data_IF_200847377465
#
_entry.id   IF_200847377465
#
_cell.length_a   1.000
_cell.length_b   1.000
_cell.length_c   1.000
_cell.angle_alpha   90.00
_cell.angle_beta   90.00
_cell.angle_gamma   90.00
#
_symmetry.space_group_name_H-M   'P 1'
#
loop_
_entity.id
_entity.type
_entity.pdbx_description
1 polymer ?
#
# COMPACT_ATOMS: atom_id res chain seq x y z
N UNK A 1 -21.42 -16.14 -18.30
CA UNK A 1 -19.84 -14.95 -18.21
C UNK A 1 -20.17 -14.91 -16.91
N UNK A 2 -18.97 -14.31 -15.94
CA UNK A 2 -18.95 -14.45 -14.68
C UNK A 2 -18.12 -13.06 -14.52
N UNK A 3 -18.29 -12.45 -13.46
CA UNK A 3 -17.39 -11.10 -13.52
C UNK A 3 -17.10 -11.21 -11.66
N UNK A 4 -15.59 -11.20 -11.34
CA UNK A 4 -15.41 -11.05 -10.12
C UNK A 4 -14.80 -9.62 -9.87
N UNK A 5 -15.10 -8.92 -8.63
CA UNK A 5 -14.79 -7.68 -8.06
C UNK A 5 -13.83 -7.80 -7.28
N UNK A 6 -13.09 -7.49 -6.91
CA UNK A 6 -11.51 -7.80 -6.14
C UNK A 6 -11.26 -6.31 -5.37
N UNK A 7 -12.09 -6.37 -3.87
CA UNK A 7 -11.75 -4.95 -3.28
C UNK A 7 -10.85 -5.40 -2.31
N UNK A 8 -10.29 -4.46 -1.64
CA UNK A 8 -9.20 -4.48 -0.29
C UNK A 8 -9.21 -5.11 0.76
N UNK A 9 -10.58 -4.52 0.73
CA UNK A 9 -11.07 -4.75 2.36
C UNK A 9 -12.29 -5.33 2.24
N UNK A 10 -13.11 -5.53 3.62
CA UNK A 10 -14.35 -6.07 3.88
C UNK A 10 -15.28 -4.77 3.95
N UNK A 11 -14.98 -4.03 4.15
CA UNK A 11 -15.53 -2.56 4.30
C UNK A 11 -15.51 -1.66 2.93
N UNK A 12 -14.87 -1.85 2.47
CA UNK A 12 -14.75 -1.33 0.78
C UNK A 12 -15.73 -2.62 -0.18
N UNK A 13 -15.35 -3.30 -0.03
CA UNK A 13 -16.42 -4.49 -0.61
C UNK A 13 -17.88 -4.66 -0.35
N UNK A 14 -18.32 -4.10 0.94
CA UNK A 14 -19.85 -3.29 1.43
C UNK A 14 -20.19 -2.57 0.67
N UNK A 15 -19.48 -1.55 0.50
CA UNK A 15 -19.20 -0.11 0.59
C UNK A 15 -19.79 -0.13 -1.39
N UNK A 16 -19.00 -1.14 -2.26
CA UNK A 16 -19.57 -1.47 -3.34
C UNK A 16 -20.91 -2.30 -3.42
N UNK A 17 -21.20 -2.91 -2.78
CA UNK A 17 -22.71 -4.15 -2.78
C UNK A 17 -23.42 -3.01 -2.31
N UNK A 18 -23.49 -2.39 -1.55
CA UNK A 18 -24.41 -1.16 -1.46
C UNK A 18 -24.75 0.02 -2.26
N UNK A 19 -24.13 0.02 -3.23
CA UNK A 19 -24.34 0.86 -4.25
C UNK A 19 -25.14 0.50 -5.47
N UNK A 20 -25.14 -1.08 -5.60
CA UNK A 20 -25.77 -2.10 -6.10
C UNK A 20 -27.13 -2.09 -6.19
N UNK A 21 -28.22 -2.53 -7.50
CA UNK A 21 -29.31 -3.03 -6.94
C UNK A 21 -29.84 -3.91 -5.69
N UNK A 22 -28.93 -5.26 -5.89
CA UNK A 22 -29.22 -6.39 -4.88
C UNK A 22 -28.23 -6.88 -4.75
N UNK A 23 -27.66 -6.81 -3.84
CA UNK A 23 -26.51 -7.43 -3.03
C UNK A 23 -26.58 -8.50 -1.58
N UNK A 24 -26.37 -9.93 -2.15
CA UNK A 24 -26.20 -10.73 -0.85
C UNK A 24 -25.05 -11.60 -0.41
N UNK A 25 -25.14 -11.40 0.96
CA UNK A 25 -23.41 -11.38 1.47
C UNK A 25 -23.69 -13.26 1.81
N UNK A 26 -22.57 -13.41 1.98
CA UNK A 26 -21.88 -15.08 1.80
C UNK A 26 -20.78 -14.75 2.30
N UNK A 27 -20.25 -16.11 2.95
CA UNK A 27 -18.71 -15.84 3.74
C UNK A 27 -17.80 -15.73 3.02
N UNK A 28 -17.46 -14.56 2.68
CA UNK A 28 -16.03 -14.30 2.48
C UNK A 28 -15.89 -13.13 0.99
N UNK A 29 -17.67 -13.11 1.00
CA UNK A 29 -17.89 -12.56 -0.09
C UNK A 29 -19.35 -11.96 -0.45
N UNK A 30 -19.93 -11.15 -1.64
CA UNK A 30 -21.30 -11.11 -1.93
C UNK A 30 -20.96 -10.96 -3.36
N UNK A 31 -22.82 -11.85 -3.89
CA UNK A 31 -23.45 -12.04 -4.68
C UNK A 31 -23.91 -10.84 -5.33
N UNK A 32 -23.60 -10.70 -6.34
CA UNK A 32 -24.92 -8.88 -7.10
C UNK A 32 -25.23 -9.43 -7.92
N UNK A 33 -26.26 -9.01 -8.06
CA UNK A 33 -27.85 -8.75 -8.90
C UNK A 33 -28.06 -7.35 -9.46
N UNK A 34 -27.41 -6.94 -10.61
CA UNK A 34 -27.32 -5.29 -11.04
C UNK A 34 -27.52 -5.29 -12.81
N UNK A 35 -28.48 -4.32 -13.18
CA UNK A 35 -28.04 -4.72 -14.83
C UNK A 35 -27.11 -3.51 -15.31
N UNK A 36 -26.02 -3.62 -14.85
CA UNK A 36 -24.56 -3.00 -15.03
C UNK A 36 -23.66 -4.63 -15.26
N UNK A 37 -24.10 -5.33 -14.72
CA UNK A 37 -22.90 -6.30 -14.76
C UNK A 37 -24.20 -7.60 -14.81
N UNK A 38 -24.94 -7.86 -16.54
CA UNK A 38 -26.03 -8.82 -16.47
C UNK A 38 -25.65 -10.18 -16.21
N UNK A 39 -24.58 -10.88 -15.35
CA UNK A 39 -23.66 -12.34 -15.55
C UNK A 39 -23.82 -12.24 -14.17
N UNK A 40 -23.30 -13.65 -13.88
CA UNK A 40 -22.84 -14.05 -12.70
C UNK A 40 -21.87 -13.15 -11.94
N UNK A 41 -22.96 -12.33 -10.83
CA UNK A 41 -21.35 -10.90 -9.95
C UNK A 41 -21.14 -11.30 -8.65
N UNK A 42 -19.89 -11.38 -8.46
CA UNK A 42 -19.36 -11.57 -7.39
C UNK A 42 -18.14 -10.53 -6.78
N UNK A 43 -18.44 -10.15 -5.53
CA UNK A 43 -17.27 -9.09 -4.98
C UNK A 43 -16.77 -9.59 -4.16
N UNK A 44 -15.69 -10.03 -3.84
CA UNK A 44 -14.88 -10.52 -2.95
C UNK A 44 -13.57 -9.62 -2.31
N UNK A 45 -12.92 -10.02 -1.39
CA UNK A 45 -12.08 -8.95 -0.93
C UNK A 45 -10.97 -9.65 -0.24
N UNK A 46 -9.57 -8.90 0.10
CA UNK A 46 -8.87 -9.33 1.10
C UNK A 46 -9.12 -8.45 2.33
N UNK A 47 -8.21 -8.90 3.27
CA UNK A 47 -7.51 -7.77 4.77
C UNK A 47 -6.81 -7.13 4.15
N UNK A 48 -6.55 -5.68 3.37
CA UNK A 48 -4.78 -5.84 2.44
C UNK A 48 -4.43 -6.73 2.42
N UNK A 49 -2.85 -7.08 2.47
CA UNK A 49 -2.37 -7.96 2.29
C UNK A 49 -2.53 -9.50 2.54
N UNK A 50 -3.23 -10.38 1.96
CA UNK A 50 -3.48 -11.35 1.80
C UNK A 50 -1.92 -13.03 1.68
N UNK A 51 -0.86 -11.95 0.62
CA UNK A 51 -0.18 -12.31 0.43
C UNK A 51 1.25 -11.55 1.19
N UNK A 52 1.89 -12.48 1.24
CA UNK A 52 3.20 -11.91 1.71
C UNK A 52 4.65 -12.48 1.26
N UNK A 53 5.76 -11.22 0.88
CA UNK A 53 7.42 -11.95 0.64
C UNK A 53 7.83 -12.87 1.56
N UNK A 54 8.20 -14.10 0.57
CA UNK A 54 9.09 -15.10 1.97
C UNK A 54 9.81 -14.44 2.82
N UNK A 55 10.07 -14.73 4.16
CA UNK A 55 11.40 -14.81 5.39
C UNK A 55 12.48 -15.50 4.67
N UNK A 56 13.65 -14.70 5.21
CA UNK A 56 14.76 -14.96 4.68
C UNK A 56 15.28 -17.07 4.72
N UNK A 57 14.45 -17.52 5.85
CA UNK A 57 14.24 -18.87 6.05
C UNK A 57 13.69 -19.73 5.38
N UNK A 58 12.81 -19.10 4.51
CA UNK A 58 11.70 -19.67 3.77
C UNK A 58 13.05 -20.02 2.37
N UNK A 59 13.55 -18.85 1.70
CA UNK A 59 14.87 -19.67 1.29
C UNK A 59 16.25 -20.61 1.23
N UNK A 60 16.65 -20.10 2.64
CA UNK A 60 17.90 -21.24 2.99
C UNK A 60 18.05 -21.04 4.54
N UNK A 61 17.81 -22.08 5.27
CA UNK A 61 17.72 -22.90 6.70
C UNK A 61 18.75 -21.80 7.39
N UNK A 62 19.87 -21.06 6.85
CA UNK A 62 21.22 -20.80 7.47
C UNK A 62 20.56 -19.13 7.60
N UNK A 63 19.72 -18.74 7.06
CA UNK A 63 19.12 -17.51 7.63
C UNK A 63 18.36 -17.13 8.24
N UNK A 64 17.59 -18.64 9.16
CA UNK A 64 16.78 -18.56 10.22
C UNK A 64 17.71 -17.44 11.63
N UNK A 65 18.78 -18.44 11.33
CA UNK A 65 19.41 -17.28 12.74
C UNK A 65 20.47 -16.43 12.10
N UNK A 66 19.98 -15.26 12.52
CA UNK A 66 21.10 -14.00 12.77
C UNK A 66 22.38 -14.36 12.79
N UNK A 67 23.52 -14.28 11.73
CA UNK A 67 25.22 -14.61 12.05
C UNK A 67 25.32 -13.58 11.00
N UNK A 68 26.12 -12.59 11.16
CA UNK A 68 27.38 -11.55 10.04
C UNK A 68 27.85 -12.32 9.39
N UNK A 69 28.13 -13.75 9.65
CA UNK A 69 28.86 -14.89 8.59
C UNK A 69 28.04 -15.24 7.18
N UNK A 70 26.46 -15.12 7.54
CA UNK A 70 25.63 -15.46 6.49
C UNK A 70 25.05 -13.68 5.64
N UNK A 71 25.29 -13.16 6.49
CA UNK A 71 25.04 -11.78 5.29
C UNK A 71 26.11 -11.37 3.88
N UNK A 72 25.29 -10.64 3.12
CA UNK A 72 24.00 -10.54 2.86
C UNK A 72 23.51 -11.47 2.63
N UNK A 73 21.76 -11.09 3.19
CA UNK A 73 21.18 -12.13 2.33
C UNK A 73 20.64 -11.34 0.61
N UNK A 74 20.32 -12.15 0.19
CA UNK A 74 20.28 -11.94 -1.30
C UNK A 74 19.79 -13.30 -2.15
N UNK A 75 18.37 -13.71 -2.24
CA UNK A 75 17.88 -14.64 -2.79
C UNK A 75 17.94 -14.02 -4.61
N UNK A 76 18.09 -15.41 -4.90
CA UNK A 76 17.97 -15.50 -6.68
C UNK A 76 16.93 -14.67 -7.13
N UNK A 77 15.95 -15.73 -6.47
CA UNK A 77 14.34 -15.15 -7.10
C UNK A 77 13.59 -15.08 -5.55
N UNK A 78 12.82 -13.70 -5.56
CA UNK A 78 11.58 -13.71 -4.86
C UNK A 78 10.11 -14.44 -4.75
N UNK A 79 9.88 -15.03 -3.86
CA UNK A 79 8.96 -16.02 -3.80
C UNK A 79 7.83 -14.81 -2.83
N UNK A 80 6.52 -15.56 -2.95
CA UNK A 80 5.46 -15.12 -2.07
C UNK A 80 4.69 -15.93 -1.11
N UNK A 81 4.12 -16.04 -0.57
CA UNK A 81 3.18 -17.06 0.19
C UNK A 81 1.76 -16.44 0.80
N UNK A 82 1.23 -17.63 1.52
CA UNK A 82 0.15 -16.72 1.89
C UNK A 82 0.15 -17.12 3.58
N UNK A 83 -0.06 -15.81 4.69
CA UNK A 83 0.36 -16.58 5.75
C UNK A 83 -0.78 -17.76 6.51
N UNK A 84 -0.88 -18.09 7.55
CA UNK A 84 -1.25 -19.22 8.04
C UNK A 84 -3.19 -18.81 8.33
N UNK A 85 -3.40 -17.71 8.95
CA UNK A 85 -4.29 -16.83 9.41
C UNK A 85 -4.73 -16.05 8.33
N UNK A 86 -4.44 -16.16 7.28
CA UNK A 86 -5.43 -15.14 6.08
C UNK A 86 -5.81 -16.49 5.21
N UNK A 87 -5.14 -18.17 5.43
CA UNK A 87 -5.49 -18.78 4.23
C UNK A 87 -7.32 -18.98 4.00
N UNK A 88 -7.96 -18.63 5.30
CA UNK A 88 -8.98 -19.00 4.77
C UNK A 88 -9.68 -17.99 3.51
N UNK A 89 -9.76 -17.10 3.98
CA UNK A 89 -10.09 -15.71 2.85
C UNK A 89 -9.73 -16.17 1.23
N UNK A 90 -8.12 -16.51 1.63
CA UNK A 90 -7.38 -16.24 0.29
C UNK A 90 -8.32 -17.29 -0.48
N UNK A 91 -8.44 -18.73 0.39
CA UNK A 91 -8.78 -19.85 -0.50
C UNK A 91 -10.42 -19.31 -1.21
N UNK A 92 -11.57 -18.44 -0.04
CA UNK A 92 -12.43 -18.03 -1.01
C UNK A 92 -12.00 -17.05 -1.88
N UNK A 93 -11.47 -16.07 -2.36
CA UNK A 93 -10.85 -15.22 -3.35
C UNK A 93 -10.29 -16.02 -4.85
N UNK A 94 -9.29 -16.87 -4.06
CA UNK A 94 -8.67 -17.89 -4.95
C UNK A 94 -9.93 -18.79 -5.98
N UNK A 95 -10.89 -19.10 -5.40
CA UNK A 95 -11.35 -19.86 -5.80
C UNK A 95 -12.74 -19.21 -7.23
N UNK A 96 -13.14 -17.21 -6.18
CA UNK A 96 -13.52 -16.91 -6.98
C UNK A 96 -12.70 -16.33 -8.34
N UNK A 97 -12.07 -15.93 -8.15
CA UNK A 97 -11.08 -15.39 -9.19
C UNK A 97 -10.66 -16.63 -10.23
N UNK A 98 -10.07 -18.01 -10.04
CA UNK A 98 -10.19 -18.78 -10.86
C UNK A 98 -10.73 -19.20 -11.65
N UNK A 99 -12.93 -18.82 -11.16
CA UNK A 99 -13.62 -19.27 -11.95
C UNK A 99 -14.26 -18.32 -12.94
N UNK A 100 -14.10 -17.10 -12.66
CA UNK A 100 -14.26 -15.91 -13.40
C UNK A 100 -13.63 -15.69 -14.75
N UNK A 101 -14.57 -14.99 -15.68
CA UNK A 101 -14.18 -14.57 -16.96
C UNK A 101 -13.51 -13.21 -17.12
N UNK A 102 -14.19 -12.30 -16.52
CA UNK A 102 -13.84 -11.07 -16.01
C UNK A 102 -13.33 -10.54 -14.65
N UNK A 103 -12.27 -10.07 -14.17
CA UNK A 103 -11.51 -9.78 -12.79
C UNK A 103 -11.73 -8.20 -13.02
N UNK A 104 -12.13 -7.56 -12.11
CA UNK A 104 -12.63 -6.43 -11.98
C UNK A 104 -11.69 -5.82 -10.39
N UNK A 105 -10.25 -5.18 -10.80
CA UNK A 105 -9.70 -5.01 -9.75
C UNK A 105 -10.13 -3.78 -9.21
N UNK A 106 -10.61 -3.86 -7.93
CA UNK A 106 -11.51 -2.57 -7.21
C UNK A 106 -10.51 -2.25 -5.81
N UNK A 107 -9.82 -2.30 -5.39
CA UNK A 107 -8.17 -2.17 -4.68
C UNK A 107 -8.28 -0.64 -4.82
N UNK A 108 -8.19 0.40 -3.62
CA UNK A 108 -7.00 1.30 -3.32
C UNK A 108 -6.75 2.05 -4.98
N UNK A 109 -6.84 3.42 -5.05
CA UNK A 109 -6.36 3.82 -6.40
C UNK A 109 -5.42 4.53 -6.42
N UNK A 110 -4.40 3.43 -6.14
CA UNK A 110 -2.56 3.48 -6.20
C UNK A 110 -2.30 2.71 -6.40
N UNK A 111 -0.59 2.74 -6.13
CA UNK A 111 0.64 1.56 -6.40
C UNK A 111 0.10 0.38 -5.52
N UNK A 112 0.07 0.80 -3.87
CA UNK A 112 -0.53 -0.50 -2.57
C UNK A 112 -1.67 -1.07 -3.17
N UNK A 113 -2.15 -0.60 -3.77
CA UNK A 113 -3.70 -1.23 -4.30
C UNK A 113 -3.33 -2.41 -5.52
N UNK A 114 -2.82 -1.45 -6.42
CA UNK A 114 -2.28 -2.37 -7.71
C UNK A 114 -0.91 -3.47 -7.16
N UNK A 115 -0.36 -3.58 -6.06
CA UNK A 115 0.46 -4.15 -5.41
C UNK A 115 -0.23 -5.51 -4.82
N UNK A 116 -1.28 -5.30 -4.14
CA UNK A 116 -2.12 -6.29 -3.64
C UNK A 116 -3.51 -6.72 -4.29
N UNK A 117 -4.24 -6.05 -5.19
CA UNK A 117 -4.44 -7.23 -5.89
C UNK A 117 -3.70 -8.17 -7.11
N UNK A 118 -2.52 -7.85 -7.57
CA UNK A 118 -2.38 -8.19 -8.56
C UNK A 118 -1.20 -9.33 -7.95
N UNK A 119 -0.65 -9.40 -6.60
CA UNK A 119 0.06 -10.21 -5.44
C UNK A 119 -1.32 -11.51 -5.48
N UNK A 120 -2.20 -11.10 -4.93
CA UNK A 120 -3.56 -12.26 -4.83
C UNK A 120 -4.23 -12.78 -6.20
N UNK A 121 -4.05 -12.19 -7.60
CA UNK A 121 -4.81 -12.95 -9.08
C UNK A 121 -3.17 -13.61 -9.18
N UNK A 122 -2.04 -13.27 -8.89
CA UNK A 122 -0.91 -14.46 -9.27
C UNK A 122 -0.64 -15.36 -8.47
N UNK A 123 -0.51 -15.02 -6.96
CA UNK A 123 -0.95 -16.28 -6.50
C UNK A 123 -2.16 -17.39 -6.11
N UNK A 124 -2.99 -16.64 -6.90
CA UNK A 124 -4.44 -17.20 -7.07
C UNK A 124 -3.94 -18.52 -8.74
N UNK A 125 -2.97 -18.02 -9.51
CA UNK A 125 -2.90 -18.70 -10.73
C UNK A 125 -4.03 -18.15 -11.28
N UNK A 126 -4.82 -17.27 -11.11
CA UNK A 126 -5.49 -16.53 -12.14
C UNK A 126 -5.32 -15.28 -12.85
N UNK A 127 -3.83 -15.37 -13.20
CA UNK A 127 -3.48 -14.65 -13.76
C UNK A 127 -3.53 -14.41 -15.37
N UNK A 128 -3.79 -15.31 -16.00
CA UNK A 128 -4.36 -15.60 -17.72
C UNK A 128 -5.49 -16.01 -17.99
N UNK A 129 -5.37 -15.74 -18.79
CA UNK A 129 -6.58 -16.39 -20.11
C UNK A 129 -8.23 -15.44 -19.46
N UNK A 130 -8.04 -14.38 -18.87
CA UNK A 130 -9.27 -13.87 -18.17
C UNK A 130 -9.27 -12.40 -19.18
N UNK A 131 -10.40 -11.37 -19.04
CA UNK A 131 -10.43 -10.08 -19.10
C UNK A 131 -10.06 -9.38 -17.76
N UNK A 132 -9.07 -8.54 -17.42
CA UNK A 132 -8.72 -7.26 -16.72
C UNK A 132 -9.57 -6.09 -16.42
N UNK A 133 -9.95 -5.36 -16.08
CA UNK A 133 -10.43 -4.32 -15.77
C UNK A 133 -9.94 -3.31 -14.30
N UNK A 134 -9.93 -2.11 -14.32
CA UNK A 134 -10.00 -1.36 -13.53
C UNK A 134 -10.82 -0.70 -12.98
N UNK A 135 -11.71 -0.45 -11.42
CA UNK A 135 -12.35 0.96 -11.37
C UNK A 135 -11.13 1.70 -10.25
N UNK A 136 -11.13 2.98 -10.63
CA UNK A 136 -10.56 3.94 -10.60
C UNK A 136 -11.07 5.02 -10.09
N UNK A 137 -11.18 4.99 -8.90
CA UNK A 137 -11.90 6.32 -7.71
C UNK A 137 -11.50 6.79 -6.70
N UNK A 138 -11.76 7.69 -6.37
CA UNK A 138 -10.67 8.74 -5.05
C UNK A 138 -12.10 9.01 -3.86
N UNK A 139 -13.56 8.59 -4.26
CA UNK A 139 -14.71 8.55 -2.68
C UNK A 139 -15.58 7.24 -3.08
N UNK A 140 -15.73 6.66 -1.89
CA UNK A 140 -16.84 5.42 -1.29
C UNK A 140 -18.33 6.22 -1.16
N UNK A 141 -18.49 7.43 -1.86
CA UNK A 141 -19.70 7.43 -2.22
C UNK A 141 -20.55 6.87 -3.33
N UNK A 142 -21.91 6.39 -3.03
CA UNK A 142 -22.40 5.60 -3.38
C UNK A 142 -22.27 5.95 -4.75
N UNK A 143 -22.77 7.27 -5.48
CA UNK A 143 -23.17 7.58 -6.39
C UNK A 143 -21.71 7.67 -7.60
N UNK A 144 -20.80 8.14 -7.20
CA UNK A 144 -19.45 7.87 -7.29
C UNK A 144 -18.97 6.09 -7.52
N UNK A 145 -18.94 5.64 -6.77
CA UNK A 145 -18.63 3.80 -7.02
C UNK A 145 -19.62 3.82 -8.28
N UNK A 146 -21.23 4.24 -8.47
CA UNK A 146 -21.68 3.51 -9.33
C UNK A 146 -21.28 3.67 -10.66
N UNK A 147 -21.15 5.53 -10.37
CA UNK A 147 -20.26 5.78 -12.13
C UNK A 147 -19.08 5.67 -12.58
N UNK A 148 -18.18 5.08 -11.19
CA UNK A 148 -16.64 4.31 -11.40
C UNK A 148 -17.29 2.72 -12.38
N UNK A 149 -17.98 2.27 -11.64
CA UNK A 149 -18.57 0.98 -12.65
C UNK A 149 -18.44 0.74 -14.12
N UNK A 150 -19.09 2.04 -14.18
CA UNK A 150 -19.91 2.61 -15.99
C UNK A 150 -18.73 2.35 -16.59
N UNK A 151 -16.94 3.44 -15.98
CA UNK A 151 -16.49 3.63 -16.50
C UNK A 151 -14.65 2.88 -16.49
N UNK A 152 -15.21 1.56 -15.90
CA UNK A 152 -13.73 0.82 -15.92
C UNK A 152 -12.99 1.09 -16.97
N UNK A 153 -11.38 1.12 -16.62
CA UNK A 153 -10.19 0.97 -17.21
C UNK A 153 -10.10 -0.02 -17.82
N UNK A 154 -9.24 -0.38 -18.90
CA UNK A 154 -8.17 -1.64 -18.54
C UNK A 154 -7.01 -1.45 -17.61
N UNK A 155 -7.07 -3.00 -16.77
CA UNK A 155 -5.99 -3.00 -15.89
C UNK A 155 -4.47 -2.75 -16.67
N UNK A 156 -3.84 -3.24 -17.63
CA UNK A 156 -3.18 -2.63 -18.12
C UNK A 156 -2.37 -1.13 -17.93
N UNK A 157 -3.25 -0.45 -18.27
CA UNK A 157 -3.08 0.64 -17.65
C UNK A 157 -2.55 1.60 -16.58
N UNK A 158 -2.75 0.50 -15.48
CA UNK A 158 -2.47 0.95 -14.13
C UNK A 158 -1.52 -0.04 -13.53
N UNK A 159 -0.55 -1.25 -14.29
CA UNK A 159 -0.36 -2.51 -14.34
C UNK A 159 1.19 -1.88 -13.80
N UNK A 160 1.67 -1.23 -14.34
CA UNK A 160 3.27 -0.38 -14.28
C UNK A 160 3.33 0.34 -12.58
N UNK A 161 1.97 0.35 -12.34
CA UNK A 161 2.23 0.79 -10.74
C UNK A 161 2.64 -0.47 -9.91
N UNK A 162 2.11 -1.68 -10.68
CA UNK A 162 2.05 -2.88 -9.51
C UNK A 162 4.01 -3.39 -9.86
N UNK A 163 4.69 -2.91 -10.92
CA UNK A 163 5.62 -3.67 -11.14
C UNK A 163 6.60 -2.30 -10.13
N UNK A 164 6.21 -0.96 -10.11
CA UNK A 164 6.93 0.19 -9.13
C UNK A 164 6.62 -0.32 -7.71
N UNK A 165 5.15 -1.12 -6.96
CA UNK A 165 5.25 -1.44 -5.78
C UNK A 165 6.09 -2.52 -5.61
N UNK A 166 6.34 -2.96 -6.40
CA UNK A 166 6.99 -4.55 -6.35
C UNK A 166 7.89 -4.30 -6.38
N UNK A 167 8.62 -3.63 -6.78
CA UNK A 167 10.24 -3.59 -6.82
C UNK A 167 10.78 -2.33 -5.65
N UNK A 168 9.59 -1.44 -4.84
CA UNK A 168 9.34 -0.94 -3.58
C UNK A 168 9.70 -1.91 -2.73
N UNK A 169 8.96 -2.85 -3.04
CA UNK A 169 8.55 -3.84 -1.44
C UNK A 169 9.79 -4.80 -1.44
N UNK A 170 10.68 -5.00 -2.82
CA UNK A 170 11.83 -6.11 -2.55
C UNK A 170 12.95 -5.13 -1.87
N UNK A 171 13.39 -4.36 -2.08
CA UNK A 171 14.01 -2.95 -1.61
C UNK A 171 13.97 -2.84 -0.25
N UNK A 172 12.45 -2.35 0.33
CA UNK A 172 12.41 -2.22 1.38
C UNK A 172 12.68 -3.83 2.01
N UNK A 173 12.68 -4.22 1.57
CA UNK A 173 12.58 -6.48 2.01
C UNK A 173 14.08 -6.50 2.45
N UNK A 174 15.08 -6.11 0.88
CA UNK A 174 16.33 -6.45 1.30
C UNK A 174 17.31 -5.32 2.28
N UNK A 175 16.53 -4.48 2.14
CA UNK A 175 17.02 -3.46 3.41
C UNK A 175 16.77 -3.58 4.91
N UNK A 176 15.50 -3.99 4.75
CA UNK A 176 15.32 -4.62 6.45
C UNK A 176 16.01 -6.07 6.69
N UNK A 177 16.02 -7.10 6.00
CA UNK A 177 16.45 -8.43 6.13
C UNK A 177 18.04 -8.07 6.18
N UNK A 178 18.74 -7.42 5.63
CA UNK A 178 20.40 -6.63 6.05
C UNK A 178 20.56 -6.14 7.12
N UNK A 179 19.69 -4.75 7.12
CA UNK A 179 20.07 -3.80 7.76
C UNK A 179 20.13 -3.98 8.92
N UNK A 180 18.39 -4.44 9.35
CA UNK A 180 18.38 -4.84 11.11
C UNK A 180 19.02 -5.93 11.80
N UNK A 181 19.29 -7.22 11.25
CA UNK A 181 20.45 -7.99 11.83
C UNK A 181 22.01 -7.48 12.12
N UNK A 182 22.29 -6.87 10.56
CA UNK A 182 23.63 -6.16 10.77
C UNK A 182 23.75 -5.15 12.05
N UNK A 183 22.97 -4.15 12.24
CA UNK A 183 22.99 -3.29 13.11
C UNK A 183 22.50 -4.36 14.77
N UNK A 184 21.59 -4.90 14.95
CA UNK A 184 21.43 -5.77 15.95
C UNK A 184 22.61 -6.60 16.63
N UNK A 185 23.03 -7.25 15.63
CA UNK A 185 24.63 -7.94 15.48
C UNK A 185 25.82 -7.31 16.34
N UNK A 186 25.87 -6.29 15.38
CA UNK A 186 27.41 -4.76 16.08
C UNK A 186 27.01 -4.66 17.31
N UNK A 187 26.01 -3.76 17.22
CA UNK A 187 25.31 -3.14 18.84
C UNK A 187 25.32 -4.52 19.96
N UNK A 188 25.07 -5.77 19.82
CA UNK A 188 24.94 -6.38 20.97
C UNK A 188 26.71 -7.04 20.72
N UNK A 189 27.58 -7.04 20.58
CA UNK A 189 28.70 -7.13 20.58
C UNK A 189 29.63 -6.06 21.12
N UNK A 190 28.89 -4.28 21.47
CA UNK A 190 28.96 -3.46 22.27
C UNK A 190 28.27 -3.76 23.75
N UNK A 191 28.01 -4.97 23.95
CA UNK A 191 27.01 -4.67 25.27
C UNK A 191 25.94 -4.07 25.47
N UNK A 192 25.31 -3.59 24.12
CA UNK A 192 24.03 -3.11 23.84
C UNK A 192 23.05 -4.42 23.41
N UNK A 193 21.98 -4.69 23.92
CA UNK A 193 20.92 -6.07 23.84
C UNK A 193 20.04 -5.28 23.40
N UNK A 194 19.53 -6.28 22.28
CA UNK A 194 18.29 -5.95 21.60
C UNK A 194 18.48 -6.71 20.28
N UNK A 195 17.20 -6.15 19.31
CA UNK A 195 16.90 -6.34 18.22
C UNK A 195 16.19 -4.78 17.59
N UNK A 196 17.48 -4.41 16.65
CA UNK A 196 16.98 -3.05 16.33
C UNK A 196 16.85 -3.04 14.59
N UNK A 197 15.61 -2.71 14.22
CA UNK A 197 14.68 -2.85 12.92
C UNK A 197 15.52 -1.71 12.43
N UNK A 198 15.42 -1.90 11.08
CA UNK A 198 16.26 -0.91 10.40
C UNK A 198 15.14 -0.78 9.08
N UNK A 199 14.76 -0.23 8.31
CA UNK A 199 13.67 0.28 7.08
C UNK A 199 14.43 1.63 6.18
N UNK A 200 13.87 1.61 5.12
CA UNK A 200 13.99 2.58 4.49
C UNK A 200 13.18 3.71 4.78
N UNK A 201 12.36 3.80 4.99
CA UNK A 201 11.17 4.92 5.31
C UNK A 201 11.30 5.04 7.14
N UNK A 202 11.27 3.93 8.12
CA UNK A 202 11.13 4.15 9.73
C UNK A 202 12.21 4.93 9.70
N UNK A 203 13.40 4.84 9.73
CA UNK A 203 15.34 5.07 9.54
C UNK A 203 14.82 6.20 9.62
N UNK A 204 14.77 6.85 8.70
CA UNK A 204 15.17 8.45 7.91
C UNK A 204 13.98 9.40 9.19
N UNK A 205 12.79 8.71 9.24
CA UNK A 205 11.84 9.22 9.92
C UNK A 205 12.27 9.71 11.35
N UNK A 206 12.65 8.36 11.75
CA UNK A 206 13.12 8.69 13.68
C UNK A 206 14.45 9.47 13.39
N UNK A 207 15.51 9.21 12.18
CA UNK A 207 16.43 10.40 12.26
C UNK A 207 15.61 11.97 11.78
N UNK A 208 14.77 12.25 11.35
CA UNK A 208 14.35 13.56 11.52
C UNK A 208 13.40 14.20 12.65
N UNK A 209 13.08 13.37 13.59
CA UNK A 209 12.39 13.12 15.24
C UNK A 209 13.72 13.53 15.72
N UNK A 210 14.39 12.96 15.57
CA UNK A 210 16.32 12.98 16.50
C UNK A 210 16.24 14.36 16.23
N UNK A 211 16.72 14.75 15.24
CA UNK A 211 17.31 15.90 14.72
C UNK A 211 16.62 17.03 14.80
N UNK A 212 15.23 16.67 14.96
CA UNK A 212 14.41 18.20 15.68
C UNK A 212 14.68 17.89 16.61
N UNK A 213 14.63 17.06 18.23
CA UNK A 213 14.89 16.77 19.65
C UNK A 213 16.10 17.61 19.58
N UNK A 214 17.40 17.16 18.99
CA UNK A 214 18.49 18.26 19.04
C UNK A 214 18.33 19.63 19.24
N UNK A 215 17.38 19.85 17.95
CA UNK A 215 17.29 21.76 17.75
C UNK A 215 16.70 22.14 19.03
N UNK A 216 15.58 21.16 19.56
CA UNK A 216 14.59 21.72 20.64
C UNK A 216 15.39 21.83 21.93
N UNK A 217 16.55 20.91 22.16
CA UNK A 217 17.53 20.96 23.47
C UNK A 217 18.55 21.98 23.13
N UNK A 218 19.32 21.90 22.24
CA UNK A 218 20.04 22.97 21.95
C UNK A 218 19.64 24.21 21.08
N UNK A 219 18.26 24.55 21.54
CA UNK A 219 17.55 25.75 21.47
C UNK A 219 18.10 27.37 21.73
N UNK A 220 19.16 28.20 21.28
CA UNK A 220 18.90 29.16 21.46
C UNK A 220 18.56 30.20 21.00
N UNK A 221 17.81 31.08 21.91
CA UNK A 221 16.87 32.03 21.65
C UNK A 221 17.36 33.02 20.67
N UNK A 222 16.91 33.11 19.30
CA UNK A 222 17.77 34.82 18.82
C UNK A 222 16.34 35.62 18.62
N UNK A 223 16.73 36.34 18.23
CA UNK A 223 15.76 37.48 18.04
C UNK A 223 15.66 37.78 16.29
N UNK A 224 14.19 38.03 16.16
CA UNK A 224 14.57 37.86 14.58
C UNK A 224 12.83 39.08 14.47
N UNK A 225 12.74 39.30 13.26
CA UNK A 225 11.68 40.55 12.91
C UNK A 225 11.39 40.46 12.23
N UNK A 226 10.07 40.81 12.19
CA UNK A 226 8.88 40.04 11.51
C UNK A 226 8.09 41.69 10.45
N UNK A 227 8.47 41.59 9.14
CA UNK A 227 7.82 42.64 7.99
C UNK A 227 6.51 42.49 7.99
N UNK A 228 5.58 43.71 8.16
CA UNK A 228 4.23 44.10 8.09
C UNK A 228 4.35 45.17 7.21
N UNK A 229 3.44 45.20 6.27
CA UNK A 229 3.14 46.05 5.70
C UNK A 229 1.84 46.51 5.57
N UNK A 230 0.75 47.45 5.90
CA UNK A 230 0.03 48.17 5.52
C UNK A 230 -0.79 48.59 4.42
N UNK A 231 -1.46 48.15 3.51
CA UNK A 231 -1.32 48.44 1.97
C UNK A 231 -3.12 48.94 1.91
N UNK A 232 -2.76 49.97 1.70
CA UNK A 232 -4.28 50.95 1.71
C UNK A 232 -4.47 50.86 -0.36
N UNK A 233 -5.70 50.55 -0.90
CA UNK A 233 -6.02 50.20 -2.08
C UNK A 233 -7.22 51.47 -2.06
N UNK A 234 -7.51 51.60 -3.58
CA UNK A 234 -8.88 52.21 -3.82
C UNK A 234 -10.03 51.09 -2.79
N UNK A 235 -10.05 50.31 -2.91
CA UNK A 235 -11.03 49.32 -2.39
C UNK A 235 -10.79 48.89 -1.30
N UNK A 236 -10.22 49.40 -0.32
CA UNK A 236 -9.93 49.26 1.12
C UNK A 236 -8.62 49.12 1.35
N UNK A 237 -8.34 48.70 2.98
CA UNK A 237 -6.84 48.45 3.69
C UNK A 237 -6.45 46.41 3.81
N UNK A 238 -5.78 46.00 3.43
CA UNK A 238 -5.40 44.91 4.40
C UNK A 238 -3.69 45.12 4.79
N UNK A 239 -3.31 44.32 6.00
CA UNK A 239 -2.17 43.91 5.82
C UNK A 239 -1.60 42.91 5.96
N UNK A 240 -0.73 43.24 4.86
CA UNK A 240 0.56 42.12 4.58
C UNK A 240 1.22 41.76 5.01
N UNK A 241 1.74 40.39 5.21
CA UNK A 241 2.75 39.74 6.22
C UNK A 241 4.42 39.45 5.19
N UNK A 242 5.34 40.20 5.03
CA UNK A 242 6.56 39.60 4.49
C UNK A 242 6.88 38.20 4.65
N UNK A 243 6.78 37.35 3.32
CA UNK A 243 7.39 36.11 3.83
C UNK A 243 8.96 35.92 3.71
N UNK A 244 9.62 35.43 4.94
CA UNK A 244 10.98 35.46 5.25
C UNK A 244 11.48 34.65 4.20
N UNK A 245 10.73 33.68 3.19
CA UNK A 245 11.45 32.82 2.36
C UNK A 245 11.81 33.21 1.21
N UNK A 246 11.48 34.84 0.62
CA UNK A 246 11.64 35.77 -0.33
C UNK A 246 12.56 36.68 -0.34
N UNK A 247 13.18 36.85 1.62
CA UNK A 247 13.81 37.64 1.81
C UNK A 247 15.42 37.43 1.69
N UNK A 248 16.14 36.43 1.34
CA UNK A 248 17.03 35.75 0.91
C UNK A 248 17.91 36.31 -0.31
N UNK A 249 17.68 37.61 -0.59
CA UNK A 249 18.14 38.34 -1.68
C UNK A 249 19.20 39.64 -0.64
N UNK A 250 20.76 39.06 -0.69
CA UNK A 250 21.59 39.50 -0.77
C UNK A 250 22.08 40.58 0.38
#
# INVERSE_FOLDING_TARGET
>A
MKTVILAEKPSQAKAYADSFSKATRKDGYFEIQDRLFPGETVITYGFGHLVELDSPDMYDEKWKQWSLAHLPIFPNQYHYHVPKDKKKQFNVVKRQLQSADTVVIATDSDREGELIAWSIIQQAGADQGKTFKRLWINSLEKEAIYQGFQQLRDAEETYPKFEEAQARQIADWLIGMNGSPLYSLLLQQKGIPGSFSLGRVQTPTLYMIYQLQEKIRNFQKEPYFEGKAHVITQNGAFDAKLDPNETRAT
#
